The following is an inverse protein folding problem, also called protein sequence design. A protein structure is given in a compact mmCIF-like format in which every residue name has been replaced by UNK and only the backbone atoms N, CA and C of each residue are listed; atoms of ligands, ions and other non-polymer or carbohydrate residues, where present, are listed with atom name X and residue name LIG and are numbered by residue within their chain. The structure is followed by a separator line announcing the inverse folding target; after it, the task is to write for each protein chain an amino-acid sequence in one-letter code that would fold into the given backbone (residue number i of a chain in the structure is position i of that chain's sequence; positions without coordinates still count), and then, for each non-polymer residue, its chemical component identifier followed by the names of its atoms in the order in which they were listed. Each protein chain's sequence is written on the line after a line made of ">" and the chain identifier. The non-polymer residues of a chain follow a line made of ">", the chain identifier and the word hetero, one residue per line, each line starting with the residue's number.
data_IF_660901915856
#
_entry.id   IF_660901915856
#
_cell.length_a   1.000
_cell.length_b   1.000
_cell.length_c   1.000
_cell.angle_alpha   90.00
_cell.angle_beta   90.00
_cell.angle_gamma   90.00
#
_symmetry.space_group_name_H-M   'P 1'
#
loop_
_entity.id
_entity.type
_entity.pdbx_description
1 polymer ?
#
# COMPACT_ATOMS: atom_id res chain seq x y z
N UNK A 1 0.91 7.98 -18.00
CA UNK A 1 -0.48 7.09 -17.31
C UNK A 1 -1.21 6.08 -18.16
N UNK A 2 -1.13 5.66 -19.51
CA UNK A 2 -1.42 4.98 -20.09
C UNK A 2 -0.59 3.71 -20.27
N UNK A 3 0.94 4.09 -20.49
CA UNK A 3 1.98 3.23 -20.27
C UNK A 3 1.76 2.36 -18.86
N UNK A 4 1.88 2.97 -18.00
CA UNK A 4 1.74 1.95 -16.54
C UNK A 4 0.33 1.21 -16.63
N UNK A 5 -1.12 0.90 -17.12
CA UNK A 5 -1.89 0.61 -16.94
C UNK A 5 -1.36 -0.64 -18.14
N UNK A 6 -1.29 -0.11 -19.39
CA UNK A 6 -0.72 -0.93 -20.69
C UNK A 6 -0.28 -2.22 -20.22
N UNK A 7 1.16 -1.86 -19.49
CA UNK A 7 2.17 -3.17 -18.90
C UNK A 7 1.92 -3.86 -17.87
N UNK A 8 0.94 -3.19 -17.04
CA UNK A 8 0.51 -3.94 -15.90
C UNK A 8 -0.65 -4.98 -16.21
N UNK A 9 -1.63 -4.56 -17.44
CA UNK A 9 -2.52 -5.61 -17.94
C UNK A 9 -1.59 -6.69 -18.14
N UNK A 10 -0.39 -6.67 -18.78
CA UNK A 10 0.37 -7.72 -19.54
C UNK A 10 0.82 -8.80 -18.01
N UNK A 11 1.26 -7.73 -16.85
CA UNK A 11 2.01 -8.12 -15.68
C UNK A 11 1.08 -8.94 -14.91
N UNK A 12 -0.04 -8.08 -14.74
CA UNK A 12 -1.10 -9.13 -13.69
C UNK A 12 -1.47 -10.62 -14.36
N UNK A 13 -1.25 -10.77 -15.87
CA UNK A 13 -1.73 -12.52 -16.11
C UNK A 13 -1.06 -13.24 -15.86
N UNK A 14 0.30 -12.51 -15.11
CA UNK A 14 1.38 -13.40 -14.96
C UNK A 14 1.06 -14.05 -12.85
N UNK A 15 0.21 -13.65 -12.63
CA UNK A 15 -0.25 -13.58 -11.27
C UNK A 15 0.64 -13.92 -10.27
N UNK A 16 1.16 -12.33 -10.29
CA UNK A 16 2.61 -11.57 -9.27
C UNK A 16 1.62 -11.46 -8.10
N UNK A 17 2.30 -12.04 -6.81
CA UNK A 17 2.26 -11.41 -5.42
C UNK A 17 1.64 -9.70 -4.78
N UNK A 18 2.73 -9.66 -5.91
CA UNK A 18 2.43 -7.91 -5.76
C UNK A 18 3.66 -7.13 -6.82
N UNK A 19 3.12 -6.30 -7.20
CA UNK A 19 3.83 -5.41 -8.18
C UNK A 19 4.37 -3.67 -7.58
N UNK A 20 5.83 -4.15 -7.70
CA UNK A 20 6.44 -2.36 -7.38
C UNK A 20 6.55 -1.63 -8.53
N UNK A 21 5.75 -0.56 -8.89
CA UNK A 21 5.73 0.55 -9.41
C UNK A 21 6.92 1.80 -9.42
N UNK A 22 7.75 1.83 -10.02
CA UNK A 22 8.93 3.08 -9.68
C UNK A 22 8.04 4.16 -10.58
N UNK A 23 7.57 5.07 -10.11
CA UNK A 23 7.35 6.93 -10.88
C UNK A 23 8.05 7.81 -11.08
N UNK A 24 8.08 8.61 -11.96
CA UNK A 24 9.07 9.70 -11.99
C UNK A 24 8.71 10.51 -11.27
N UNK A 25 8.16 11.12 -11.07
CA UNK A 25 7.03 12.03 -9.95
C UNK A 25 5.94 11.76 -9.23
N UNK A 26 5.35 12.92 -8.52
CA UNK A 26 4.42 12.88 -7.75
C UNK A 26 3.34 13.13 -8.06
N UNK A 27 3.11 12.44 -9.57
CA UNK A 27 1.10 12.39 -10.73
C UNK A 27 0.31 11.85 -9.63
N UNK A 28 -0.68 12.71 -9.44
CA UNK A 28 -1.98 12.22 -8.31
C UNK A 28 -2.80 10.86 -9.68
N UNK A 29 -2.52 11.67 -10.70
CA UNK A 29 -3.59 10.64 -11.97
C UNK A 29 -3.24 9.35 -12.58
N UNK A 30 -1.46 9.27 -12.32
CA UNK A 30 -0.85 8.11 -12.65
C UNK A 30 -1.20 6.96 -11.17
N UNK A 31 -0.69 7.86 -10.01
CA UNK A 31 -1.52 7.33 -9.29
C UNK A 31 -2.56 6.54 -9.05
N UNK A 32 -3.46 7.13 -9.17
CA UNK A 32 -5.48 6.63 -9.36
C UNK A 32 -5.20 5.76 -10.15
N UNK A 33 -4.45 5.81 -11.07
CA UNK A 33 -4.60 4.87 -12.81
C UNK A 33 -4.31 3.52 -11.93
N UNK A 34 -2.93 3.86 -11.55
CA UNK A 34 -2.22 2.57 -11.16
C UNK A 34 -3.08 1.83 -9.93
N UNK A 35 -3.23 2.13 -9.32
CA UNK A 35 -4.34 1.97 -7.84
C UNK A 35 -5.58 1.21 -8.03
N UNK A 36 -6.35 1.94 -8.83
CA UNK A 36 -7.55 1.24 -9.38
C UNK A 36 -7.60 0.48 -10.21
N UNK A 37 -6.90 0.21 -11.64
CA UNK A 37 -6.24 -0.96 -12.07
C UNK A 37 -6.13 -2.42 -10.87
N UNK A 38 -5.47 -2.14 -9.69
CA UNK A 38 -4.79 -3.01 -8.96
C UNK A 38 -5.33 -3.65 -8.10
N UNK A 39 -6.58 -2.27 -7.54
CA UNK A 39 -7.23 -2.92 -6.62
C UNK A 39 -8.69 -2.94 -6.36
N UNK A 40 -9.32 -2.28 -7.83
CA UNK A 40 -10.39 -2.40 -7.93
C UNK A 40 -10.40 -3.50 -9.41
N UNK A 41 -10.07 -3.50 -10.14
CA UNK A 41 -10.27 -4.45 -11.13
C UNK A 41 -9.31 -5.75 -11.47
N UNK A 42 -8.46 -5.81 -10.24
CA UNK A 42 -7.90 -6.97 -10.10
C UNK A 42 -7.65 -6.90 -8.81
N UNK A 43 -7.63 -7.58 -7.82
CA UNK A 43 -6.90 -7.79 -6.84
C UNK A 43 -5.28 -8.28 -6.32
N UNK A 44 -4.58 -7.27 -6.73
CA UNK A 44 -2.89 -7.23 -6.65
C UNK A 44 -2.36 -5.95 -5.56
N UNK A 45 -1.89 -6.60 -4.12
CA UNK A 45 -1.26 -5.46 -3.96
C UNK A 45 -0.03 -4.29 -4.61
N UNK A 46 -0.02 -3.24 -4.05
CA UNK A 46 1.29 -2.41 -5.02
C UNK A 46 1.94 -1.62 -4.50
N UNK A 47 3.21 -1.52 -4.59
CA UNK A 47 4.05 -0.70 -4.06
C UNK A 47 4.69 0.27 -5.65
N UNK A 48 4.12 1.78 -4.89
CA UNK A 48 4.77 2.86 -5.56
C UNK A 48 5.30 3.79 -5.07
N UNK A 49 6.56 3.39 -5.68
CA UNK A 49 7.37 4.73 -5.05
C UNK A 49 7.98 5.72 -6.47
N UNK A 50 8.84 6.94 -5.82
CA UNK A 50 8.85 8.13 -6.05
C UNK A 50 9.96 7.72 -6.79
N UNK A 51 10.74 8.25 -7.87
CA UNK A 51 12.06 7.63 -8.37
C UNK A 51 13.09 8.30 -7.57
N UNK A 52 13.24 10.13 -7.37
CA UNK A 52 13.96 10.73 -6.05
C UNK A 52 14.09 10.51 -4.78
N UNK A 53 13.04 9.32 -4.50
CA UNK A 53 12.88 8.78 -3.09
C UNK A 53 13.68 7.43 -3.06
N UNK A 54 14.19 7.02 -4.11
CA UNK A 54 15.32 5.70 -4.39
C UNK A 54 16.52 6.37 -4.62
N UNK A 55 16.65 7.36 -5.27
CA UNK A 55 17.84 7.86 -5.59
C UNK A 55 18.82 8.65 -4.65
N UNK A 56 19.70 8.05 -4.44
CA UNK A 56 20.78 8.35 -3.39
C UNK A 56 21.10 9.92 -3.30
N UNK A 57 20.66 10.67 -2.54
CA UNK A 57 21.02 12.36 -2.28
C UNK A 57 22.76 12.77 -2.21
N UNK A 58 23.21 12.91 -3.02
CA UNK A 58 24.79 13.24 -3.00
C UNK A 58 25.58 12.09 -2.68
N UNK A 59 25.05 11.41 -3.70
CA UNK A 59 25.97 9.58 -3.56
C UNK A 59 26.22 8.90 -2.48
N UNK A 60 25.15 9.35 -1.21
CA UNK A 60 25.28 8.58 0.04
C UNK A 60 23.98 7.69 0.09
N UNK A 61 24.87 6.30 -0.13
CA UNK A 61 23.85 5.41 -0.20
C UNK A 61 23.04 4.84 1.64
N UNK A 62 23.73 5.57 2.56
CA UNK A 62 23.47 5.05 3.76
C UNK A 62 21.64 6.54 3.96
N UNK A 63 21.43 7.07 3.61
CA UNK A 63 20.15 7.89 3.70
C UNK A 63 19.26 6.88 2.76
N UNK A 64 19.52 5.90 1.56
CA UNK A 64 18.36 5.21 1.42
C UNK A 64 17.86 3.76 2.32
N UNK A 65 19.01 3.20 3.17
CA UNK A 65 18.86 2.07 4.11
C UNK A 65 17.21 2.69 4.94
N UNK A 66 17.08 3.79 5.53
CA UNK A 66 16.10 4.23 6.27
C UNK A 66 14.67 4.23 5.52
N UNK A 67 15.07 4.47 4.02
CA UNK A 67 13.68 4.30 3.25
C UNK A 67 13.34 2.80 2.49
N UNK A 68 14.41 2.07 2.46
CA UNK A 68 14.68 0.87 1.83
C UNK A 68 13.62 0.26 3.74
N UNK A 69 13.95 0.09 4.28
CA UNK A 69 13.88 -0.66 5.80
C UNK A 69 11.98 -0.44 5.97
N UNK A 70 11.64 1.30 5.45
CA UNK A 70 10.27 1.33 5.95
C UNK A 70 9.59 0.72 4.78
N UNK A 71 10.17 0.80 3.57
CA UNK A 71 9.47 0.28 2.11
C UNK A 71 9.21 -1.12 1.90
N UNK A 72 9.65 -1.95 3.02
CA UNK A 72 10.14 -3.34 2.84
C UNK A 72 8.78 -3.87 3.90
N UNK A 73 8.92 -3.31 5.42
CA UNK A 73 8.32 -3.30 6.47
C UNK A 73 6.60 -3.29 5.66
N UNK A 74 6.54 -1.79 4.99
CA UNK A 74 4.97 -2.13 4.16
C UNK A 74 5.15 -3.10 3.14
N UNK A 75 5.84 -3.59 2.75
CA UNK A 75 5.56 -4.46 1.39
C UNK A 75 5.42 -6.17 2.11
N UNK A 76 5.28 -5.89 2.89
CA UNK A 76 5.68 -7.18 4.39
C UNK A 76 4.42 -7.15 4.85
N UNK A 77 3.68 -5.46 4.96
CA UNK A 77 2.18 -5.70 5.50
C UNK A 77 1.15 -5.64 4.12
N UNK A 78 1.76 -5.58 3.50
CA UNK A 78 0.68 -5.38 2.10
C UNK A 78 0.62 -7.10 1.69
N UNK A 79 1.34 -7.73 2.16
CA UNK A 79 1.43 -9.66 1.93
C UNK A 79 0.76 -9.81 3.17
N UNK A 80 0.27 -9.30 3.94
CA UNK A 80 -0.53 -9.86 5.38
C UNK A 80 0.19 -10.35 6.40
N UNK A 81 1.57 -10.02 6.07
CA UNK A 81 2.58 -9.39 7.40
C UNK A 81 2.61 -9.07 8.41
N UNK A 82 3.06 -9.60 9.73
CA UNK A 82 2.77 -8.39 11.00
C UNK A 82 4.12 -8.00 11.41
N UNK A 83 4.72 -7.03 11.39
CA UNK A 83 6.22 -6.50 11.73
C UNK A 83 6.50 -6.78 12.94
N UNK A 84 5.27 -6.46 13.53
CA UNK A 84 5.42 -5.84 15.30
C UNK A 84 4.44 -6.39 15.76
N UNK A 85 3.59 -6.76 16.77
CA UNK A 85 2.75 -6.56 18.05
C UNK A 85 3.12 -5.85 19.16
N UNK A 86 2.11 -5.27 20.10
CA UNK A 86 2.17 -4.83 21.43
C UNK A 86 1.19 -6.12 22.05
N UNK A 87 1.86 -6.78 23.43
CA UNK A 87 0.76 -7.01 24.43
C UNK A 87 0.07 -6.37 24.98
N UNK A 88 -1.31 -6.97 24.76
CA UNK A 88 -2.54 -6.30 25.17
C UNK A 88 -2.77 -7.42 26.80
N UNK A 89 -3.12 -7.06 27.57
CA UNK A 89 -3.72 -7.96 28.76
C UNK A 89 -5.42 -8.49 29.14
N UNK A 90 -5.98 -8.56 28.01
CA UNK A 90 -7.11 -8.99 27.55
C UNK A 90 -7.17 -9.84 27.13
N UNK A 91 -7.73 -11.05 27.33
CA UNK A 91 -8.05 -12.13 26.53
C UNK A 91 -9.71 -11.74 25.71
N UNK A 92 -9.52 -12.27 24.83
CA UNK A 92 -10.68 -11.87 23.38
C UNK A 92 -11.35 -10.47 22.94
N UNK A 93 -10.16 -10.08 23.32
CA UNK A 93 -10.86 -8.15 22.88
C UNK A 93 -10.77 -8.27 21.30
N UNK A 94 -11.67 -8.06 20.66
CA UNK A 94 -11.73 -7.24 19.82
C UNK A 94 -12.12 -5.67 19.14
N UNK A 95 -10.82 -5.21 18.92
CA UNK A 95 -10.86 -3.31 18.45
C UNK A 95 -11.35 -2.85 17.38
N UNK A 96 -12.49 -2.49 16.86
CA UNK A 96 -12.95 -2.16 15.84
C UNK A 96 -12.95 -0.45 15.49
N UNK A 97 -12.00 0.11 14.55
CA UNK A 97 -12.34 1.26 14.15
C UNK A 97 -13.01 1.74 13.07
N UNK A 98 -13.79 2.63 13.09
CA UNK A 98 -14.30 2.83 11.69
C UNK A 98 -14.15 4.74 11.74
N UNK A 99 -14.27 4.88 10.04
CA UNK A 99 -14.20 6.09 9.95
C UNK A 99 -14.42 6.76 8.26
N UNK A 100 -15.01 7.91 8.15
CA UNK A 100 -15.58 8.18 6.44
C UNK A 100 -14.71 9.05 6.04
N UNK A 101 -14.46 9.37 4.79
CA UNK A 101 -13.71 10.10 3.71
C UNK A 101 -14.39 10.61 3.48
N UNK A 102 -14.93 11.65 2.81
CA UNK A 102 -15.46 12.12 1.42
C UNK A 102 -15.02 11.95 0.16
N UNK A 103 -15.49 12.11 -0.53
CA UNK A 103 -14.87 11.80 -2.10
C UNK A 103 -14.65 12.91 -2.88
N UNK A 104 -13.28 13.19 -3.22
CA UNK A 104 -12.88 14.52 -3.86
C UNK A 104 -13.39 14.77 -4.94
N UNK A 105 -13.72 13.95 -5.92
CA UNK A 105 -14.69 13.82 -7.30
C UNK A 105 -15.73 14.47 -7.08
N UNK A 106 -16.35 13.64 -6.42
CA UNK A 106 -18.26 13.57 -5.83
C UNK A 106 -17.95 13.99 -4.84
N UNK A 107 -19.00 15.47 -4.36
CA UNK A 107 -19.29 15.97 -2.75
C UNK A 107 -20.58 14.69 -2.21
N UNK A 108 -21.11 14.32 -3.02
CA UNK A 108 -22.40 13.51 -2.85
C UNK A 108 -22.04 12.54 -2.43
N UNK A 109 -20.81 11.92 -2.54
CA UNK A 109 -20.55 10.86 -1.95
C UNK A 109 -19.11 10.58 -0.91
N UNK A 110 -19.78 9.34 -0.04
CA UNK A 110 -18.97 9.43 1.04
C UNK A 110 -18.53 7.94 0.91
N UNK A 111 -17.39 7.43 1.66
CA UNK A 111 -16.84 6.34 2.04
C UNK A 111 -16.42 5.81 3.26
N UNK A 112 -17.05 4.98 3.79
CA UNK A 112 -16.98 4.51 4.93
C UNK A 112 -15.95 3.17 5.24
N UNK A 113 -14.89 3.32 6.12
CA UNK A 113 -13.95 2.09 6.17
C UNK A 113 -14.33 1.94 7.32
N UNK A 114 -13.91 0.38 7.64
CA UNK A 114 -14.03 -0.19 9.16
C UNK A 114 -12.81 -1.10 8.84
N UNK A 115 -12.22 -1.00 10.55
CA UNK A 115 -11.15 -1.91 10.57
C UNK A 115 -10.83 -2.74 12.21
N UNK A 116 -11.16 -4.15 11.72
CA UNK A 116 -11.09 -5.00 13.02
C UNK A 116 -9.68 -5.57 13.70
N UNK A 117 -9.11 -5.33 14.52
CA UNK A 117 -8.38 -6.18 15.33
C UNK A 117 -8.49 -7.10 16.19
N UNK A 118 -7.99 -8.00 16.39
CA UNK A 118 -8.41 -9.45 16.81
C UNK A 118 -7.11 -9.95 17.36
N UNK A 119 -6.77 -10.15 18.76
CA UNK A 119 -5.91 -10.38 19.47
C UNK A 119 -6.12 -12.39 19.54
N UNK A 120 -5.39 -12.72 18.28
CA UNK A 120 -5.28 -14.13 18.23
C UNK A 120 -4.51 -14.92 19.61
N UNK A 121 -3.47 -14.40 20.48
CA UNK A 121 -3.30 -15.43 21.59
C UNK A 121 -4.34 -16.28 22.23
N UNK A 122 -5.05 -16.71 21.72
CA UNK A 122 -5.75 -18.29 22.66
C UNK A 122 -5.82 -19.28 22.29
N UNK A 123 -4.61 -20.23 22.43
CA UNK A 123 -5.04 -21.11 23.10
C UNK A 123 -2.77 -21.18 23.41
#
# INVERSE_FOLDING_TARGET
>A
PATYVRTLDNVVNRDPQMIMCVVSNNKADRYTAIKKKCCVDRAIPTQVMVQRTITPKGGNVRTLMSVATKVVIQMNCKLGGVPWKVKIPLSGLMTVGFDVCHDTKDKSKSFGAMVAAFDYENK
#
